data_IF_976042246452
#
_entry.id   IF_976042246452
#
_cell.length_a   1.000
_cell.length_b   1.000
_cell.length_c   1.000
_cell.angle_alpha   90.00
_cell.angle_beta   90.00
_cell.angle_gamma   90.00
#
_symmetry.space_group_name_H-M   'P 1'
#
loop_
_entity.id
_entity.type
_entity.pdbx_description
1 polymer ?
#
# COMPACT_ATOMS: atom_id res chain seq x y z
N UNK A 1 -30.99 -4.67 11.58
CA UNK A 1 -30.12 -6.17 11.81
C UNK A 1 -29.14 -6.01 12.72
N UNK A 2 -29.33 -7.71 13.39
CA UNK A 2 -28.88 -7.48 14.50
C UNK A 2 -27.29 -7.75 14.41
N UNK A 3 -26.09 -6.99 15.03
CA UNK A 3 -24.94 -7.91 13.91
C UNK A 3 -24.69 -9.43 14.85
N UNK A 4 -24.57 -10.21 14.55
CA UNK A 4 -24.09 -11.74 15.10
C UNK A 4 -22.62 -11.38 15.63
N UNK A 5 -22.27 -11.64 16.77
CA UNK A 5 -20.62 -11.07 17.45
C UNK A 5 -20.23 -12.64 18.12
N UNK A 6 -20.71 -13.49 17.96
CA UNK A 6 -20.34 -14.95 18.35
C UNK A 6 -20.86 -16.10 18.15
N UNK A 7 -20.51 -17.63 17.47
CA UNK A 7 -20.92 -18.18 17.03
C UNK A 7 -20.46 -19.53 17.87
N UNK A 8 -21.30 -20.38 17.98
CA UNK A 8 -21.20 -21.81 18.38
C UNK A 8 -20.63 -23.38 17.59
N UNK A 9 -19.41 -23.58 18.09
CA UNK A 9 -19.03 -24.35 17.18
C UNK A 9 -18.34 -25.87 18.66
N UNK A 10 -18.53 -26.75 18.15
CA UNK A 10 -18.42 -27.83 19.48
C UNK A 10 -18.65 -27.75 20.74
N UNK A 11 -19.81 -26.88 20.96
CA UNK A 11 -19.95 -26.59 22.53
C UNK A 11 -19.54 -25.22 22.99
N UNK A 12 -18.39 -24.46 22.14
CA UNK A 12 -17.59 -23.93 22.26
C UNK A 12 -18.42 -22.26 21.71
N UNK A 13 -18.04 -21.22 22.03
CA UNK A 13 -18.43 -19.81 21.73
C UNK A 13 -17.72 -19.39 21.64
N UNK A 14 -17.42 -19.09 19.85
CA UNK A 14 -16.26 -18.24 19.21
C UNK A 14 -16.60 -16.71 19.21
N UNK A 15 -15.86 -15.29 19.41
CA UNK A 15 -16.67 -14.13 18.99
C UNK A 15 -16.08 -14.06 17.45
N UNK A 16 -17.25 -13.49 16.50
CA UNK A 16 -16.69 -13.52 15.01
C UNK A 16 -16.31 -12.08 15.19
N UNK A 17 -15.43 -11.48 14.32
CA UNK A 17 -14.83 -10.28 14.19
C UNK A 17 -16.26 -9.49 13.73
N UNK A 18 -16.15 -8.33 14.64
CA UNK A 18 -16.80 -6.94 14.16
C UNK A 18 -16.67 -6.51 12.43
N UNK A 19 -17.83 -5.48 12.05
CA UNK A 19 -17.30 -4.70 11.26
C UNK A 19 -15.74 -4.08 10.90
N UNK A 20 -15.18 -3.89 12.37
CA UNK A 20 -13.96 -2.67 11.69
C UNK A 20 -12.83 -3.94 11.60
N UNK A 21 -12.50 -5.16 12.33
CA UNK A 21 -11.64 -5.96 12.03
C UNK A 21 -12.03 -6.81 10.82
N UNK A 22 -13.32 -6.44 10.38
CA UNK A 22 -13.50 -7.00 8.88
C UNK A 22 -12.71 -6.60 7.74
N UNK A 23 -12.89 -4.90 8.10
CA UNK A 23 -12.20 -4.25 7.27
C UNK A 23 -10.75 -4.32 7.07
N UNK A 24 -10.32 -4.38 8.14
CA UNK A 24 -9.02 -4.45 7.62
C UNK A 24 -8.15 -5.87 6.91
N UNK A 25 -8.99 -6.67 6.67
CA UNK A 25 -9.07 -7.82 5.92
C UNK A 25 -9.37 -7.36 4.09
N UNK A 26 -9.50 -6.21 4.02
CA UNK A 26 -10.12 -5.78 2.48
C UNK A 26 -9.15 -4.69 2.41
N UNK A 27 -7.92 -4.76 0.80
CA UNK A 27 -7.52 -3.78 0.06
C UNK A 27 -8.70 -2.46 -0.06
N UNK A 28 -8.05 -1.21 0.31
CA UNK A 28 -9.02 -0.32 -0.56
C UNK A 28 -7.65 1.18 -0.43
N UNK A 29 -8.37 1.93 -1.33
CA UNK A 29 -8.09 3.23 -1.47
C UNK A 29 -8.09 3.97 -0.34
N UNK A 30 -8.88 4.12 0.35
CA UNK A 30 -8.92 4.66 1.61
C UNK A 30 -8.32 3.79 2.92
N UNK A 31 -7.50 4.43 3.67
CA UNK A 31 -7.14 4.24 5.07
C UNK A 31 -7.69 3.47 5.45
N UNK A 32 -7.01 2.42 6.12
CA UNK A 32 -7.48 1.16 6.90
C UNK A 32 -6.65 0.81 7.59
N UNK A 33 -7.15 0.60 9.18
CA UNK A 33 -6.86 0.87 10.09
C UNK A 33 -6.27 -0.86 9.97
N UNK A 34 -5.00 -1.75 10.24
CA UNK A 34 -5.13 -3.09 9.31
C UNK A 34 -5.27 -4.31 11.43
N UNK A 35 -5.45 -3.23 12.37
CA UNK A 35 -5.55 -4.21 13.79
C UNK A 35 -4.01 -4.63 13.96
N UNK A 36 -2.73 -4.26 13.57
CA UNK A 36 -1.73 -4.64 13.69
C UNK A 36 -1.35 -3.38 14.28
N UNK A 37 -0.32 -3.85 15.62
CA UNK A 37 0.57 -2.54 16.20
C UNK A 37 2.36 -2.83 15.64
N UNK A 38 2.65 -1.72 15.43
CA UNK A 38 3.70 -1.73 15.41
C UNK A 38 4.84 -1.36 16.99
N UNK A 39 5.99 -1.79 16.61
CA UNK A 39 6.69 -1.82 17.99
C UNK A 39 7.48 -0.73 18.79
N UNK A 40 6.58 0.39 18.64
CA UNK A 40 6.68 1.81 19.26
C UNK A 40 5.08 1.60 19.82
N UNK A 41 4.29 0.86 19.79
CA UNK A 41 2.59 0.99 19.77
C UNK A 41 2.09 1.18 19.41
N UNK A 42 2.19 1.94 18.18
CA UNK A 42 1.32 2.44 17.25
C UNK A 42 0.31 1.89 16.20
N UNK A 43 -0.61 1.86 15.92
CA UNK A 43 -1.43 1.44 14.93
C UNK A 43 -1.08 1.39 13.68
N UNK A 44 -0.88 0.50 12.98
CA UNK A 44 -0.52 0.33 11.74
C UNK A 44 -1.51 0.47 10.59
N UNK A 45 -1.25 1.47 9.57
CA UNK A 45 -2.50 1.77 9.05
C UNK A 45 -2.24 1.25 7.37
N UNK A 46 -3.06 1.01 6.28
CA UNK A 46 -2.41 0.58 4.95
C UNK A 46 -3.38 1.04 4.34
N UNK A 47 -2.86 1.98 3.09
CA UNK A 47 -3.51 2.66 2.18
C UNK A 47 -3.20 1.85 0.17
N UNK A 48 -4.37 1.55 -0.54
CA UNK A 48 -3.91 1.32 -1.77
C UNK A 48 -3.78 2.48 -2.56
N UNK A 49 -2.39 2.69 -3.47
CA UNK A 49 -2.45 3.77 -4.18
C UNK A 49 -2.58 3.36 -5.83
N UNK A 50 -3.28 4.09 -6.42
CA UNK A 50 -3.63 2.98 -7.54
C UNK A 50 -2.55 4.12 -8.71
N UNK A 51 -1.63 3.51 -9.56
CA UNK A 51 -1.03 4.59 -10.36
C UNK A 51 -1.89 4.92 -11.48
N UNK A 52 -1.36 6.03 -12.58
CA UNK A 52 -2.14 5.98 -13.63
C UNK A 52 -1.20 5.20 -14.52
N UNK A 53 -1.64 5.98 -16.25
CA UNK A 53 -0.40 5.77 -17.10
C UNK A 53 0.84 6.65 -16.70
N UNK A 54 1.74 6.03 -16.85
CA UNK A 54 3.44 7.17 -16.49
C UNK A 54 3.93 7.11 -17.54
N UNK A 55 4.39 7.94 -18.34
CA UNK A 55 5.17 8.32 -19.32
C UNK A 55 6.90 7.77 -19.03
N UNK A 56 7.28 7.04 -19.88
CA UNK A 56 9.27 6.66 -19.94
C UNK A 56 9.70 7.82 -19.61
N UNK A 57 10.58 8.14 -18.20
CA UNK A 57 11.83 9.44 -18.21
C UNK A 57 10.68 9.98 -17.54
N UNK A 58 9.69 10.12 -16.77
CA UNK A 58 8.84 11.19 -16.28
C UNK A 58 8.34 10.84 -14.49
N UNK A 59 8.91 11.91 -13.68
CA UNK A 59 8.31 11.60 -12.52
C UNK A 59 6.87 11.61 -12.02
N UNK A 60 6.20 10.58 -11.51
CA UNK A 60 5.03 10.79 -10.89
C UNK A 60 5.23 10.81 -9.30
N UNK A 61 4.28 11.82 -9.02
CA UNK A 61 4.11 12.19 -7.44
C UNK A 61 3.13 11.96 -6.47
N UNK A 62 2.86 11.24 -5.37
CA UNK A 62 1.51 11.69 -4.77
C UNK A 62 2.33 11.89 -3.45
N UNK A 63 1.78 12.75 -2.44
CA UNK A 63 1.68 13.67 -1.80
C UNK A 63 0.82 13.03 -0.65
N UNK A 64 2.02 12.52 0.33
CA UNK A 64 1.52 12.20 1.28
C UNK A 64 1.23 12.40 2.83
N UNK A 65 1.43 13.54 2.71
CA UNK A 65 1.51 14.56 3.84
C UNK A 65 0.20 14.36 4.87
N UNK A 66 -1.15 14.40 4.30
CA UNK A 66 -2.16 14.42 4.57
C UNK A 66 -2.65 13.31 5.27
N UNK A 67 -1.50 12.30 5.26
CA UNK A 67 -2.01 10.39 5.76
C UNK A 67 -1.47 11.11 7.51
N UNK A 68 -0.47 12.13 7.55
CA UNK A 68 0.45 12.22 9.00
C UNK A 68 1.27 11.19 9.14
N UNK A 69 1.76 10.22 8.35
CA UNK A 69 3.05 9.37 8.76
C UNK A 69 4.11 9.85 9.46
N UNK A 70 4.29 8.10 10.66
CA UNK A 70 5.56 8.89 10.99
C UNK A 70 6.24 7.55 10.84
N UNK A 71 6.25 6.71 10.71
CA UNK A 71 7.11 5.15 9.97
C UNK A 71 6.38 4.94 9.37
N UNK A 72 7.41 4.71 7.84
CA UNK A 72 6.91 3.99 6.48
C UNK A 72 7.32 2.35 7.25
N UNK A 73 6.68 1.16 7.30
CA UNK A 73 6.64 -0.21 7.46
C UNK A 73 6.85 -0.97 6.24
N UNK A 74 5.90 -0.81 5.42
CA UNK A 74 5.79 -1.48 4.16
C UNK A 74 5.16 -0.92 2.84
N UNK A 75 5.83 -1.46 1.52
CA UNK A 75 5.63 -0.72 0.82
C UNK A 75 5.79 -2.22 -0.59
N UNK A 76 4.76 -2.61 -1.43
CA UNK A 76 4.51 -3.42 -2.37
C UNK A 76 3.75 -3.16 -3.34
N UNK A 77 3.87 -3.79 -4.42
CA UNK A 77 2.81 -3.77 -5.63
C UNK A 77 3.39 -4.52 -6.87
N UNK A 78 2.50 -3.95 -7.74
CA UNK A 78 3.14 -4.19 -9.15
C UNK A 78 2.82 -2.84 -10.12
N UNK A 79 3.54 -3.03 -11.13
CA UNK A 79 3.67 -1.74 -12.23
C UNK A 79 3.32 -3.05 -13.72
N UNK A 80 2.14 -2.36 -14.40
CA UNK A 80 2.34 -2.69 -15.79
C UNK A 80 3.09 -2.19 -16.75
N UNK A 81 4.00 -2.47 -17.08
CA UNK A 81 4.61 -1.51 -18.28
C UNK A 81 4.75 -2.22 -19.37
N UNK A 82 3.49 -3.10 -19.79
CA UNK A 82 3.15 -3.82 -21.21
C UNK A 82 1.83 -4.05 -21.04
N UNK A 83 1.07 -4.36 -21.92
CA UNK A 83 -0.04 -5.43 -21.56
C UNK A 83 0.08 -6.61 -20.95
N UNK A 84 -0.15 -6.92 -20.07
CA UNK A 84 0.18 -8.18 -19.56
C UNK A 84 1.56 -8.23 -18.72
N UNK A 85 2.06 -7.65 -19.20
CA UNK A 85 3.88 -7.71 -18.49
C UNK A 85 3.83 -6.68 -17.33
N UNK A 86 3.57 -7.59 -16.21
CA UNK A 86 3.47 -7.16 -14.51
C UNK A 86 4.40 -7.14 -13.75
N UNK A 87 5.45 -6.09 -13.64
CA UNK A 87 6.66 -6.41 -13.01
C UNK A 87 6.27 -5.62 -11.44
N UNK A 88 6.65 -6.29 -10.32
CA UNK A 88 6.67 -6.34 -8.88
C UNK A 88 7.61 -4.98 -8.66
N UNK A 89 7.34 -4.19 -8.01
CA UNK A 89 7.84 -3.25 -7.27
C UNK A 89 8.90 -2.98 -6.49
N UNK A 90 10.35 -3.10 -6.92
CA UNK A 90 10.91 -3.29 -6.34
C UNK A 90 12.18 -1.70 -6.28
N UNK A 91 12.97 -1.57 -5.26
CA UNK A 91 13.76 -0.37 -5.48
C UNK A 91 15.14 -0.68 -5.82
N UNK A 92 15.48 -0.48 -6.78
CA UNK A 92 16.56 -1.32 -6.93
C UNK A 92 17.71 0.01 -7.12
N UNK A 93 18.42 0.48 -7.11
CA UNK A 93 19.62 1.64 -7.46
C UNK A 93 20.52 0.94 -7.99
N UNK A 94 20.32 -0.19 -9.13
CA UNK A 94 21.26 -0.42 -10.22
C UNK A 94 21.41 0.22 -11.02
N UNK A 95 22.16 0.13 -11.96
CA UNK A 95 22.79 0.94 -13.08
C UNK A 95 22.30 0.96 -14.68
N UNK A 96 21.13 -0.07 -14.17
CA UNK A 96 19.87 -0.42 -15.56
C UNK A 96 18.70 0.52 -15.07
N UNK A 97 18.47 1.93 -14.95
CA UNK A 97 17.52 2.55 -14.81
C UNK A 97 16.81 2.60 -15.77
N UNK A 98 17.49 2.40 -16.81
CA UNK A 98 16.20 2.18 -18.64
C UNK A 98 15.27 1.43 -18.17
N UNK A 99 15.11 0.14 -17.96
CA UNK A 99 14.61 -1.12 -17.63
C UNK A 99 13.68 -1.09 -16.63
N UNK A 100 13.83 -0.57 -15.68
CA UNK A 100 13.34 -0.58 -13.91
C UNK A 100 12.31 0.83 -14.17
N UNK A 101 11.51 0.20 -13.20
CA UNK A 101 10.72 1.19 -12.48
C UNK A 101 11.27 1.37 -11.14
N UNK A 102 11.06 2.94 -10.93
CA UNK A 102 12.15 3.36 -9.54
C UNK A 102 10.73 3.36 -8.85
N UNK A 103 10.54 3.18 -7.31
CA UNK A 103 9.31 4.07 -6.60
C UNK A 103 10.44 3.73 -5.19
N UNK A 104 10.43 5.29 -4.31
CA UNK A 104 10.88 5.49 -2.98
C UNK A 104 9.78 6.33 -2.72
N UNK A 105 10.26 6.93 -1.20
CA UNK A 105 9.02 7.91 -0.25
C UNK A 105 10.28 8.94 -0.02
N UNK A 106 9.96 10.33 -0.70
CA UNK A 106 10.78 11.13 -0.25
C UNK A 106 10.36 12.85 0.18
N UNK A 107 10.31 12.51 1.81
CA UNK A 107 9.50 13.52 2.32
C UNK A 107 8.15 13.57 2.33
N UNK A 108 7.59 12.22 2.61
CA UNK A 108 6.43 12.24 2.18
C UNK A 108 5.55 12.25 0.88
N UNK A 109 6.39 12.31 0.28
CA UNK A 109 6.14 12.33 -1.69
C UNK A 109 6.43 10.76 -2.09
N UNK A 110 5.75 10.01 -2.48
CA UNK A 110 5.60 8.40 -3.23
C UNK A 110 5.92 9.20 -4.53
N UNK A 111 7.20 8.50 -4.77
CA UNK A 111 7.88 8.99 -6.09
C UNK A 111 7.67 8.18 -7.00
N UNK A 112 7.53 8.05 -8.26
CA UNK A 112 7.18 6.41 -9.46
C UNK A 112 8.18 7.07 -10.82
N UNK A 113 9.25 6.85 -11.01
CA UNK A 113 9.58 6.92 -12.15
C UNK A 113 10.45 5.99 -13.00
N UNK A 114 9.58 5.62 -14.30
CA UNK A 114 9.65 4.60 -14.89
C UNK A 114 11.10 5.53 -15.81
N UNK A 115 11.71 4.20 -15.89
CA UNK A 115 13.06 4.49 -16.89
C UNK A 115 12.27 5.08 -18.23
N UNK A 116 13.84 5.09 -19.35
CA UNK A 116 13.59 5.61 -20.55
C UNK A 116 12.98 4.73 -21.86
N UNK A 117 13.27 3.88 -21.45
CA UNK A 117 12.76 2.48 -22.11
C UNK A 117 11.56 2.05 -21.96
N UNK A 118 10.55 2.06 -20.57
CA UNK A 118 9.22 1.52 -20.43
C UNK A 118 8.34 2.73 -20.14
N UNK A 119 7.38 2.53 -20.18
CA UNK A 119 5.75 3.41 -19.79
C UNK A 119 5.54 2.27 -18.52
N UNK A 120 4.67 3.22 -17.88
CA UNK A 120 3.98 2.40 -17.02
C UNK A 120 2.99 2.32 -17.92
N UNK A 121 1.79 1.45 -17.74
CA UNK A 121 0.43 1.50 -18.11
C UNK A 121 -0.32 1.53 -17.08
N UNK A 122 -0.16 1.01 -15.96
CA UNK A 122 -0.91 0.83 -14.66
C UNK A 122 -0.28 0.59 -13.87
N UNK A 123 -0.66 0.81 -12.62
CA UNK A 123 0.16 -0.36 -11.48
C UNK A 123 -1.00 0.09 -10.39
N UNK A 124 -0.41 -0.33 -9.05
CA UNK A 124 -0.61 -0.18 -7.44
C UNK A 124 0.53 -0.04 -6.89
N UNK A 125 0.76 0.50 -5.53
CA UNK A 125 1.30 0.46 -3.73
C UNK A 125 0.16 0.11 -3.25
N UNK A 126 0.88 -0.98 -2.21
CA UNK A 126 0.29 -0.72 -1.01
C UNK A 126 1.22 -0.17 -0.30
N UNK A 127 0.96 0.89 0.75
CA UNK A 127 1.86 1.24 1.72
C UNK A 127 1.35 1.13 2.82
N UNK A 128 1.50 0.68 3.84
CA UNK A 128 1.79 0.15 5.24
C UNK A 128 2.27 1.40 6.32
N UNK A 129 1.95 2.03 7.07
CA UNK A 129 2.38 2.60 7.94
C UNK A 129 1.96 3.24 8.96
N UNK A 130 2.53 3.86 10.23
CA UNK A 130 1.98 4.14 11.47
C UNK A 130 1.81 6.15 11.14
N UNK A 131 1.22 6.66 12.20
CA UNK A 131 0.88 7.89 12.15
C UNK A 131 1.53 8.79 13.45
N UNK A 132 1.51 9.93 13.23
CA UNK A 132 2.10 11.12 14.38
C UNK A 132 1.31 11.38 14.61
N UNK A 133 -0.16 10.71 15.01
CA UNK A 133 -1.19 11.33 15.78
C UNK A 133 -1.56 9.63 15.96
N UNK A 134 -1.88 9.12 16.94
CA UNK A 134 -2.41 8.18 17.05
C UNK A 134 -4.00 7.66 18.02
#
# INVERSE_FOLDING_TARGET
>A
METVNQIEYNGALYNIQDAESQKSLVYSQNETDTGKIWIDGKKIYRKVIQLPAIARGTEYNVDLSSLTPSTYIHLYGFTQVQVGNFHPILNSDTEDVESNVFVSILINKLRVIPGRKRDVVNGFVVLEYTKTTN
#
